data_IF_200771275419
#
_entry.id   IF_200771275419
#
_cell.length_a   1.000
_cell.length_b   1.000
_cell.length_c   1.000
_cell.angle_alpha   90.00
_cell.angle_beta   90.00
_cell.angle_gamma   90.00
#
_symmetry.space_group_name_H-M   'P 1'
#
loop_
_entity.id
_entity.type
_entity.pdbx_description
1 polymer ?
#
# COMPACT_ATOMS: atom_id res chain seq x y z
N UNK A 1 -3.74 -15.02 12.98
CA UNK A 1 -3.77 -16.10 11.68
C UNK A 1 -3.07 -14.49 10.93
N UNK A 2 -2.86 -13.08 10.81
CA UNK A 2 -2.36 -12.01 10.26
C UNK A 2 -0.67 -11.65 10.10
N UNK A 3 -0.03 -12.25 11.36
CA UNK A 3 1.14 -12.02 11.90
C UNK A 3 2.11 -12.73 10.62
N UNK A 4 1.56 -13.94 10.41
CA UNK A 4 2.67 -15.00 9.72
C UNK A 4 2.92 -14.65 8.07
N UNK A 5 2.40 -13.80 7.37
CA UNK A 5 2.27 -13.08 5.95
C UNK A 5 3.18 -12.06 6.13
N UNK A 6 3.39 -11.23 6.84
CA UNK A 6 3.43 -9.94 7.04
C UNK A 6 4.89 -10.46 6.95
N UNK A 7 5.64 -11.41 7.92
CA UNK A 7 6.89 -11.28 8.42
C UNK A 7 7.86 -11.99 7.07
N UNK A 8 7.11 -13.10 6.31
CA UNK A 8 7.23 -13.70 4.70
C UNK A 8 7.54 -12.38 3.72
N UNK A 9 6.80 -11.75 3.63
CA UNK A 9 7.01 -10.37 2.40
C UNK A 9 8.08 -9.89 2.62
N UNK A 10 8.12 -9.13 4.23
CA UNK A 10 9.40 -8.70 4.75
C UNK A 10 10.85 -9.11 4.71
N UNK A 11 10.26 -10.59 5.14
CA UNK A 11 12.18 -10.92 4.40
C UNK A 11 12.08 -11.31 3.55
N UNK A 12 10.93 -11.67 2.43
CA UNK A 12 11.64 -11.89 1.08
C UNK A 12 11.77 -10.56 0.20
N UNK A 13 10.97 -9.59 0.77
CA UNK A 13 12.16 -7.94 0.28
C UNK A 13 12.49 -7.67 0.75
N UNK A 14 13.61 -7.88 2.06
CA UNK A 14 14.96 -7.44 2.27
C UNK A 14 16.10 -8.89 0.94
N UNK A 15 16.09 -9.45 1.12
CA UNK A 15 16.68 -10.50 0.26
C UNK A 15 16.36 -10.42 -1.28
N UNK A 16 15.16 -9.44 -1.41
CA UNK A 16 15.56 -9.20 -3.15
C UNK A 16 15.92 -7.73 -2.99
N UNK A 17 15.84 -7.36 -2.19
CA UNK A 17 16.92 -5.90 -2.49
C UNK A 17 18.18 -6.07 -1.95
N UNK A 18 18.85 -7.13 -1.20
CA UNK A 18 19.82 -7.16 -0.78
C UNK A 18 20.74 -7.86 -2.50
N UNK A 19 20.09 -8.61 -3.20
CA UNK A 19 20.10 -9.32 -4.40
C UNK A 19 20.56 -8.03 -5.45
N UNK A 20 19.60 -7.53 -5.72
CA UNK A 20 19.45 -5.73 -6.43
C UNK A 20 20.71 -5.01 -5.74
N UNK A 21 21.62 -5.10 -4.91
CA UNK A 21 22.56 -4.07 -4.47
C UNK A 21 22.09 -2.96 -3.59
N UNK A 22 20.63 -2.49 -3.33
CA UNK A 22 20.06 -1.41 -3.02
C UNK A 22 19.73 -1.72 -0.78
N UNK A 23 20.80 -3.15 -0.46
CA UNK A 23 21.13 -3.26 1.01
C UNK A 23 21.68 -2.43 1.59
N UNK A 24 22.65 -2.12 1.31
CA UNK A 24 24.05 -1.67 2.18
C UNK A 24 23.61 -0.48 1.86
N UNK A 25 23.02 0.63 1.19
CA UNK A 25 22.94 2.29 1.13
C UNK A 25 21.84 2.32 2.03
N UNK A 26 22.05 3.45 2.37
CA UNK A 26 21.06 4.22 3.95
C UNK A 26 19.68 5.09 3.36
N UNK A 27 19.67 4.91 2.07
CA UNK A 27 18.29 5.11 1.23
C UNK A 27 17.05 4.01 1.62
N UNK A 28 17.62 2.72 2.60
CA UNK A 28 16.14 1.90 2.52
C UNK A 28 16.31 1.80 3.91
N UNK A 29 14.70 1.68 4.77
CA UNK A 29 14.96 1.38 6.36
C UNK A 29 13.91 0.38 6.39
N UNK A 30 13.84 -0.92 6.90
CA UNK A 30 13.10 -1.62 7.33
C UNK A 30 12.12 -1.74 7.82
N UNK A 31 10.92 -1.15 8.18
CA UNK A 31 10.55 -1.49 9.34
C UNK A 31 9.10 -2.94 9.69
N UNK A 32 9.27 -3.15 10.41
CA UNK A 32 7.81 -4.24 10.63
C UNK A 32 6.71 -3.24 11.33
N UNK A 33 5.51 -3.12 11.07
CA UNK A 33 4.24 -2.40 11.72
C UNK A 33 3.13 -2.81 10.93
N UNK A 34 1.87 -1.90 11.74
CA UNK A 34 0.77 -2.18 11.32
C UNK A 34 0.66 -1.08 10.40
N UNK A 35 -0.32 -1.11 9.04
CA UNK A 35 -0.88 -0.22 8.29
C UNK A 35 -2.17 0.68 9.10
N UNK A 36 -2.67 0.10 9.84
CA UNK A 36 -3.68 0.76 10.82
C UNK A 36 -3.57 1.68 11.81
N UNK A 37 -1.85 1.51 12.15
CA UNK A 37 -1.51 2.13 13.25
C UNK A 37 0.39 1.87 13.12
N UNK A 38 0.56 3.29 12.55
CA UNK A 38 1.47 3.21 12.06
C UNK A 38 2.63 4.39 13.79
N UNK A 39 3.67 3.81 14.33
CA UNK A 39 4.62 4.00 15.02
C UNK A 39 5.34 5.62 14.80
N UNK A 40 5.07 6.70 13.78
CA UNK A 40 5.90 7.41 13.63
C UNK A 40 5.18 8.77 13.36
N UNK A 41 6.02 10.12 13.96
CA UNK A 41 5.18 11.05 13.82
C UNK A 41 4.41 11.66 12.87
N UNK A 42 3.71 12.70 12.93
CA UNK A 42 3.10 13.32 12.34
C UNK A 42 3.92 14.03 11.11
N UNK A 43 2.74 13.87 9.53
CA UNK A 43 4.31 14.53 9.19
C UNK A 43 5.57 14.38 8.81
N UNK A 44 6.02 13.13 8.69
CA UNK A 44 6.84 13.12 9.19
C UNK A 44 8.02 12.02 7.45
N UNK A 45 7.19 12.51 6.76
CA UNK A 45 7.15 11.51 5.69
C UNK A 45 7.12 12.54 3.94
N UNK A 46 7.53 12.52 3.51
CA UNK A 46 7.28 13.46 1.87
C UNK A 46 6.47 12.83 1.01
N UNK A 47 5.74 11.18 1.02
CA UNK A 47 4.83 10.48 -0.04
C UNK A 47 4.76 9.69 1.14
N UNK A 48 3.90 8.74 0.91
CA UNK A 48 3.46 7.55 1.08
C UNK A 48 2.96 6.58 -0.59
N UNK A 49 3.17 5.48 -0.21
CA UNK A 49 2.62 4.33 -1.36
C UNK A 49 2.51 3.26 -0.42
N UNK A 50 1.32 2.62 -0.80
CA UNK A 50 0.97 1.38 -1.31
C UNK A 50 0.29 0.62 -2.27
N UNK A 51 1.53 -0.43 -2.49
CA UNK A 51 0.77 -1.25 -3.98
C UNK A 51 0.69 -2.65 -3.15
N UNK A 52 -0.92 -2.82 -3.56
CA UNK A 52 -1.34 -4.34 -3.85
C UNK A 52 -1.88 -4.62 -2.17
N UNK A 53 -1.54 -3.89 -1.04
CA UNK A 53 -1.36 -4.03 0.45
C UNK A 53 -2.73 -3.44 1.27
N UNK A 54 -3.06 -2.72 0.37
CA UNK A 54 -4.43 -1.39 0.83
C UNK A 54 -5.43 -2.87 1.06
N UNK A 55 -5.84 -3.47 0.00
CA UNK A 55 -7.16 -4.30 0.21
C UNK A 55 -7.20 -5.51 1.25
N UNK A 56 -5.79 -5.84 1.77
CA UNK A 56 -5.96 -6.80 2.58
C UNK A 56 -5.89 -6.61 4.59
N UNK A 57 -6.18 -5.02 4.99
CA UNK A 57 -6.32 -4.51 5.66
C UNK A 57 -8.00 -4.22 6.29
N UNK A 58 -7.90 -4.87 7.74
CA UNK A 58 -9.41 -4.99 8.02
C UNK A 58 -10.30 -3.84 8.09
N UNK A 59 -9.44 -2.30 8.29
CA UNK A 59 -10.47 -1.47 8.11
C UNK A 59 -9.82 -0.58 7.20
N UNK A 60 -10.07 0.11 5.89
CA UNK A 60 -9.36 0.57 4.85
C UNK A 60 -9.10 2.48 5.36
N UNK A 61 -9.96 2.41 6.01
CA UNK A 61 -10.58 4.06 6.49
C UNK A 61 -9.54 4.53 7.47
N UNK A 62 -9.01 3.48 8.80
CA UNK A 62 -8.16 3.43 9.60
C UNK A 62 -6.66 4.07 8.36
N UNK A 63 -6.19 2.84 7.60
CA UNK A 63 -5.26 3.11 6.80
C UNK A 63 -5.04 4.55 6.41
N UNK A 64 -5.86 4.46 5.23
CA UNK A 64 -6.14 5.97 5.23
C UNK A 64 -5.77 7.22 5.66
N UNK A 65 -6.53 7.22 7.05
CA UNK A 65 -6.52 8.09 8.14
C UNK A 65 -4.85 8.28 8.29
N UNK A 66 -4.16 7.02 8.85
CA UNK A 66 -2.93 7.17 9.20
C UNK A 66 -2.06 7.61 7.67
N UNK A 67 -2.64 6.94 6.50
CA UNK A 67 -1.17 7.48 5.84
C UNK A 67 -1.33 8.96 5.31
N UNK A 68 -2.91 9.70 5.82
CA UNK A 68 -3.00 11.24 5.72
C UNK A 68 -2.30 11.72 6.88
N UNK A 69 -2.26 11.23 8.25
CA UNK A 69 -1.70 11.62 9.26
C UNK A 69 0.07 11.87 8.89
N UNK A 70 0.61 10.41 8.41
CA UNK A 70 1.97 10.31 8.38
C UNK A 70 2.85 11.17 7.05
N UNK A 71 1.81 11.25 5.95
CA UNK A 71 2.56 12.52 4.94
C UNK A 71 2.27 14.13 5.45
N UNK A 72 3.54 14.14 5.36
CA UNK A 72 3.92 16.15 4.98
C UNK A 72 3.72 16.13 3.30
N UNK A 73 4.21 17.24 2.52
CA UNK A 73 4.17 17.97 1.73
C UNK A 73 4.88 17.12 0.40
N UNK A 74 5.01 16.55 -0.55
CA UNK A 74 5.69 16.01 -1.55
C UNK A 74 5.69 14.53 -2.21
N UNK A 75 4.94 14.18 -3.56
CA UNK A 75 5.36 13.30 -4.57
C UNK A 75 6.20 12.20 -4.42
N UNK A 76 5.70 11.07 -4.49
CA UNK A 76 5.78 9.96 -4.91
C UNK A 76 4.97 8.71 -5.21
N UNK A 77 4.48 8.28 -6.55
CA UNK A 77 3.78 7.80 -7.44
C UNK A 77 4.71 6.30 -7.38
N UNK A 78 4.96 5.19 -7.09
CA UNK A 78 5.50 4.40 -7.48
C UNK A 78 4.86 3.42 -8.20
N UNK A 79 5.48 2.93 -9.01
CA UNK A 79 4.40 1.73 -10.70
C UNK A 79 4.44 0.37 -9.91
N UNK A 80 3.14 -0.12 -10.00
CA UNK A 80 2.83 -1.38 -9.60
C UNK A 80 3.75 -2.52 -9.51
N UNK A 81 4.29 -3.22 -8.33
CA UNK A 81 4.96 -4.63 -8.73
C UNK A 81 4.18 -5.49 -8.31
N UNK A 82 4.02 -5.99 -10.24
CA UNK A 82 3.46 -7.11 -10.34
C UNK A 82 4.09 -8.09 -10.46
N UNK A 83 4.10 -9.32 -9.25
CA UNK A 83 4.66 -10.92 -9.32
C UNK A 83 4.47 -11.56 -8.08
N UNK A 84 3.37 -11.32 -7.46
CA UNK A 84 4.07 -12.44 -6.36
C UNK A 84 2.90 -13.51 -6.41
N UNK A 85 4.15 -15.17 -6.84
CA UNK A 85 3.53 -15.86 -7.03
C UNK A 85 3.53 -16.82 -5.22
N UNK A 86 1.93 -16.63 -5.06
CA UNK A 86 1.96 -17.19 -3.90
C UNK A 86 1.05 -18.35 -4.66
N UNK A 87 1.70 -19.58 -4.39
CA UNK A 87 1.71 -21.37 -4.79
C UNK A 87 0.77 -21.69 -3.61
N UNK A 88 0.46 -21.19 -2.94
CA UNK A 88 -1.05 -22.80 -2.53
C UNK A 88 -2.83 -22.02 -3.02
N UNK A 89 -3.64 -23.04 -2.63
CA UNK A 89 -4.99 -23.14 -3.16
C UNK A 89 -5.79 -21.97 -1.88
N UNK A 90 -5.16 -21.46 -0.63
CA UNK A 90 -6.09 -20.87 0.44
C UNK A 90 -5.60 -19.48 -0.15
N UNK A 91 -4.11 -18.99 -0.61
CA UNK A 91 -3.98 -18.01 -0.83
C UNK A 91 -4.75 -17.32 -2.17
N UNK A 92 -5.24 -18.24 -3.43
CA UNK A 92 -5.89 -17.84 -4.40
C UNK A 92 -7.34 -17.66 -3.73
N UNK A 93 -7.71 -18.17 -3.38
CA UNK A 93 -9.18 -17.96 -2.45
C UNK A 93 -9.32 -16.67 -1.68
N UNK A 94 -7.91 -16.18 -0.91
CA UNK A 94 -8.36 -15.26 -0.41
C UNK A 94 -7.93 -13.86 -1.55
N UNK A 95 -7.13 -14.39 -2.22
CA UNK A 95 -7.03 -12.78 -3.54
C UNK A 95 -8.23 -12.69 -4.30
N UNK A 96 -8.79 -13.78 -4.59
CA UNK A 96 -10.27 -13.69 -5.10
C UNK A 96 -10.81 -12.66 -3.98
N UNK A 97 -11.26 -13.49 -2.97
CA UNK A 97 -12.31 -12.75 -1.93
C UNK A 97 -11.65 -11.32 -1.79
N UNK A 98 -10.55 -11.06 -1.37
CA UNK A 98 -10.02 -9.50 -1.43
C UNK A 98 -10.33 -8.77 -2.76
N UNK A 99 -10.09 -9.34 -3.47
CA UNK A 99 -10.32 -8.34 -5.15
C UNK A 99 -12.21 -8.34 -4.94
N UNK A 100 -13.07 -9.21 -4.75
CA UNK A 100 -14.22 -8.93 -4.88
C UNK A 100 -14.98 -7.80 -3.59
N UNK A 101 -14.29 -7.34 -2.61
CA UNK A 101 -14.80 -6.70 -1.66
C UNK A 101 -14.71 -5.38 -1.71
N UNK A 102 -12.89 -5.13 -2.67
CA UNK A 102 -12.66 -3.78 -2.76
C UNK A 102 -13.50 -3.08 -3.37
N UNK A 103 -13.83 -1.90 -2.82
CA UNK A 103 -14.28 -1.01 -3.53
C UNK A 103 -14.56 -0.90 -4.89
N UNK A 104 -14.84 -0.29 -5.60
CA UNK A 104 -15.02 0.04 -6.91
C UNK A 104 -13.97 1.62 -7.40
N UNK A 105 -13.21 1.90 -8.25
CA UNK A 105 -12.17 2.80 -8.78
C UNK A 105 -13.02 4.25 -7.51
N UNK A 106 -13.97 4.50 -8.68
CA UNK A 106 -14.41 5.49 -7.93
C UNK A 106 -15.46 5.97 -6.63
N UNK A 107 -15.75 4.82 -5.47
CA UNK A 107 -15.60 4.81 -4.61
C UNK A 107 -14.78 4.97 -3.65
N UNK A 108 -13.99 4.28 -4.40
CA UNK A 108 -12.02 4.19 -3.31
C UNK A 108 -11.55 5.90 -3.62
N UNK A 109 -12.03 6.18 -4.55
CA UNK A 109 -11.44 7.66 -4.72
C UNK A 109 -12.26 8.57 -3.83
N UNK A 110 -13.27 8.30 -3.84
CA UNK A 110 -13.94 9.17 -2.60
C UNK A 110 -13.80 9.15 -1.36
N UNK A 111 -13.22 8.06 -0.89
CA UNK A 111 -12.88 7.23 0.59
C UNK A 111 -11.90 8.08 0.75
N UNK A 112 -10.56 7.87 -0.21
CA UNK A 112 -9.36 8.80 -0.52
C UNK A 112 -9.69 10.32 -0.13
N UNK A 113 -10.78 10.81 -0.28
CA UNK A 113 -10.93 12.45 -0.81
C UNK A 113 -11.40 12.64 0.80
N UNK A 114 -12.40 11.83 1.59
CA UNK A 114 -13.30 12.12 2.82
C UNK A 114 -12.00 11.59 3.83
N UNK A 115 -10.92 11.11 3.78
CA UNK A 115 -9.38 10.76 4.39
C UNK A 115 -8.90 12.43 4.59
N UNK A 116 -9.11 13.27 3.45
CA UNK A 116 -8.65 14.62 3.80
C UNK A 116 -7.70 14.91 2.31
N UNK A 117 -6.92 14.14 1.89
CA UNK A 117 -6.52 13.92 0.72
C UNK A 117 -7.55 15.11 -0.66
N UNK A 118 -6.51 15.82 -1.38
CA UNK A 118 -7.47 17.01 -2.38
C UNK A 118 -6.80 16.06 -3.56
N UNK A 119 -7.43 16.83 -4.76
CA UNK A 119 -7.21 16.65 -6.11
C UNK A 119 -7.11 14.88 -6.52
N UNK A 120 -8.10 13.99 -5.50
CA UNK A 120 -7.85 12.98 -6.33
C UNK A 120 -7.99 12.58 -7.48
N UNK A 121 -7.54 11.85 -8.04
CA UNK A 121 -7.44 11.14 -9.57
C UNK A 121 -7.45 9.66 -9.66
N UNK A 122 -7.76 8.79 -10.53
CA UNK A 122 -7.50 7.00 -10.60
C UNK A 122 -7.09 7.10 -12.16
N UNK A 123 -6.44 6.20 -12.30
CA UNK A 123 -6.03 5.62 -13.52
C UNK A 123 -6.18 4.16 -13.98
N UNK A 124 -6.93 3.69 -14.71
CA UNK A 124 -7.08 2.28 -14.84
C UNK A 124 -6.42 1.83 -15.59
N UNK A 125 -5.67 0.76 -15.60
CA UNK A 125 -4.63 -0.12 -16.26
C UNK A 125 -5.33 -1.49 -16.33
N UNK A 126 -4.66 -2.19 -17.61
CA UNK A 126 -5.04 -3.24 -18.39
C UNK A 126 -6.87 -3.20 -17.98
N UNK A 127 -7.60 -2.22 -18.53
CA UNK A 127 -8.87 -2.67 -18.96
C UNK A 127 -9.55 -2.15 -17.63
N UNK A 128 -8.90 -2.13 -16.24
CA UNK A 128 -9.64 -1.45 -15.29
C UNK A 128 -9.38 -2.94 -13.84
N UNK A 129 -8.60 -3.80 -14.48
CA UNK A 129 -8.03 -4.76 -13.81
C UNK A 129 -7.33 -4.32 -12.81
N UNK A 130 -6.39 -3.24 -12.75
CA UNK A 130 -5.94 -2.39 -11.60
C UNK A 130 -6.25 -0.96 -11.63
N UNK A 131 -6.27 -0.29 -11.32
CA UNK A 131 -5.70 0.91 -10.81
C UNK A 131 -4.60 1.68 -10.17
N UNK A 132 -4.64 3.05 -10.42
CA UNK A 132 -3.28 4.08 -9.99
C UNK A 132 -4.03 5.06 -8.96
N UNK A 133 -4.55 5.12 -8.12
CA UNK A 133 -5.10 6.85 -7.05
C UNK A 133 -3.91 7.49 -6.81
N UNK A 134 -4.21 8.46 -6.71
CA UNK A 134 -3.15 9.92 -6.66
C UNK A 134 -4.24 10.61 -5.99
N UNK A 135 -3.50 11.52 -4.65
CA UNK A 135 -4.46 13.01 -4.35
C UNK A 135 -2.85 13.42 -3.08
N UNK A 136 -3.50 14.30 -3.31
CA UNK A 136 -2.03 15.78 -2.54
C UNK A 136 -2.95 16.06 -1.15
N UNK A 137 -2.27 16.08 -0.15
CA UNK A 137 -2.04 17.05 1.09
C UNK A 137 -1.40 18.51 1.37
N UNK A 138 -2.56 19.29 1.27
CA UNK A 138 -2.23 20.79 1.20
C UNK A 138 -1.90 21.32 2.93
#
# INVERSE_FOLDING_TARGET
MYATSTLICLSVGKKRAAERGLGDNRSLVWVEGDAEALKFGDGTMDGYTIAFGIRNVTHIENALSEAYRYVNYSFSVIPAVGELDAGDRESYQYLIGSIRKFPRQEMFARMIADAGFQKVEYENLVGGVVAIHSGFKF
#
